data_IF_424124349375
#
_entry.id   IF_424124349375
#
_cell.length_a   1.000
_cell.length_b   1.000
_cell.length_c   1.000
_cell.angle_alpha   90.00
_cell.angle_beta   90.00
_cell.angle_gamma   90.00
#
_symmetry.space_group_name_H-M   'P 1'
#
loop_
_entity.id
_entity.type
_entity.pdbx_description
1 polymer ?
#
# COMPACT_ATOMS: atom_id res chain seq x y z
N UNK A 1 -24.41 1.90 13.83
CA UNK A 1 -23.32 3.46 14.24
C UNK A 1 -22.38 3.05 12.74
N UNK A 2 -22.71 3.80 11.72
CA UNK A 2 -22.05 3.82 10.32
C UNK A 2 -20.28 3.75 10.44
N UNK A 3 -20.11 3.06 10.80
CA UNK A 3 -18.37 3.03 10.58
C UNK A 3 -17.71 2.71 9.20
N UNK A 4 -18.56 3.03 8.31
CA UNK A 4 -18.54 3.26 6.62
C UNK A 4 -17.55 4.30 5.75
N UNK A 5 -16.82 4.83 6.74
CA UNK A 5 -15.62 6.19 6.44
C UNK A 5 -14.46 5.36 5.66
N UNK A 6 -14.93 4.88 4.62
CA UNK A 6 -14.08 4.34 3.77
C UNK A 6 -12.70 5.28 3.59
N UNK A 7 -11.58 4.97 4.61
CA UNK A 7 -10.33 5.79 4.90
C UNK A 7 -9.91 5.94 3.37
N UNK A 8 -9.98 7.09 2.86
CA UNK A 8 -9.79 7.42 1.23
C UNK A 8 -8.23 7.27 1.13
N UNK A 9 -7.59 7.51 2.27
CA UNK A 9 -6.00 7.19 2.25
C UNK A 9 -5.36 5.89 2.41
N UNK A 10 -6.68 4.92 2.93
CA UNK A 10 -5.92 3.48 2.95
C UNK A 10 -6.68 2.81 1.37
N UNK A 11 -7.92 3.49 0.62
CA UNK A 11 -7.58 2.98 -0.49
C UNK A 11 -6.91 3.68 -1.68
N UNK A 12 -6.41 4.72 -1.18
CA UNK A 12 -4.92 5.02 -2.25
C UNK A 12 -3.81 4.46 -2.01
N UNK A 13 -3.52 4.24 -0.80
CA UNK A 13 -2.16 3.48 -0.66
C UNK A 13 -2.65 2.00 -1.40
N UNK A 14 -3.62 0.99 -1.19
CA UNK A 14 -3.82 -0.06 -2.01
C UNK A 14 -3.83 0.38 -3.54
N UNK A 15 -4.06 1.00 -3.85
CA UNK A 15 -4.08 1.32 -5.13
C UNK A 15 -2.63 1.99 -5.90
N UNK A 16 -2.38 2.71 -5.57
CA UNK A 16 -1.11 2.75 -5.47
C UNK A 16 0.00 1.57 -5.23
N UNK A 17 0.13 0.64 -4.74
CA UNK A 17 0.70 -1.03 -4.23
C UNK A 17 0.03 -1.27 -5.66
N UNK A 18 -0.99 -1.46 -6.35
CA UNK A 18 -1.19 -2.42 -7.09
C UNK A 18 -0.95 -1.96 -8.45
N UNK A 19 -0.90 -0.55 -8.30
CA UNK A 19 -0.15 -0.14 -9.94
C UNK A 19 1.16 -0.04 -9.87
N UNK A 20 1.70 0.06 -9.13
CA UNK A 20 3.24 -0.14 -8.96
C UNK A 20 3.65 -2.05 -8.80
N UNK A 21 2.72 -2.64 -8.61
CA UNK A 21 2.74 -3.90 -9.03
C UNK A 21 2.80 -3.90 -10.68
N UNK A 22 1.96 -3.33 -11.26
CA UNK A 22 1.48 -3.61 -13.03
C UNK A 22 2.88 -2.88 -13.27
N UNK A 23 3.84 -2.12 -12.59
CA UNK A 23 4.91 -1.77 -13.37
C UNK A 23 5.01 0.04 -13.74
N UNK A 24 3.76 0.86 -13.30
CA UNK A 24 3.37 1.95 -13.57
C UNK A 24 4.61 2.77 -12.60
N UNK A 25 4.87 3.95 -13.27
CA UNK A 25 5.96 4.75 -12.23
C UNK A 25 5.37 5.33 -11.14
N UNK A 26 5.90 6.02 -10.21
CA UNK A 26 5.20 7.00 -9.25
C UNK A 26 4.76 7.90 -9.56
N UNK A 27 5.59 8.33 -10.56
CA UNK A 27 5.03 10.15 -11.39
C UNK A 27 3.59 9.61 -12.34
N UNK A 28 3.23 8.34 -12.99
CA UNK A 28 1.94 7.68 -13.44
C UNK A 28 1.22 7.54 -12.46
N UNK A 29 1.45 6.59 -11.29
CA UNK A 29 0.56 6.63 -10.36
C UNK A 29 -0.17 8.38 -9.53
N UNK A 30 0.57 8.79 -9.39
CA UNK A 30 0.65 10.18 -8.60
C UNK A 30 -0.53 11.12 -9.52
N UNK A 31 0.03 11.17 -10.78
CA UNK A 31 -1.41 11.32 -12.00
C UNK A 31 -2.52 11.08 -11.46
N UNK A 32 -2.75 9.53 -12.02
CA UNK A 32 -3.42 9.04 -12.01
C UNK A 32 -4.64 9.11 -10.51
N UNK A 33 -4.42 9.07 -9.06
CA UNK A 33 -4.89 9.25 -8.23
C UNK A 33 -4.76 10.78 -7.84
N UNK A 34 -4.10 11.33 -8.61
CA UNK A 34 -4.61 13.09 -7.86
C UNK A 34 -3.74 13.46 -6.98
N UNK A 35 -2.99 12.18 -6.28
CA UNK A 35 -2.04 12.80 -5.22
C UNK A 35 -0.47 13.20 -5.40
N UNK A 36 -0.18 13.55 -4.31
CA UNK A 36 1.38 13.90 -4.79
C UNK A 36 2.59 12.91 -4.69
N UNK A 37 3.46 12.98 -5.47
CA UNK A 37 4.44 11.68 -5.94
C UNK A 37 4.80 10.98 -4.53
N UNK A 38 5.59 12.41 -3.97
CA UNK A 38 6.17 11.91 -2.21
C UNK A 38 4.97 11.31 -1.44
N UNK A 39 3.50 11.00 -1.44
CA UNK A 39 3.01 10.47 -1.08
C UNK A 39 2.55 8.94 -1.01
N UNK A 40 2.57 9.01 -2.81
CA UNK A 40 3.08 7.70 -3.45
C UNK A 40 4.20 7.19 -3.24
N UNK A 41 5.31 7.50 -2.57
CA UNK A 41 6.59 7.37 -2.41
C UNK A 41 6.83 6.90 -1.06
N UNK A 42 5.55 7.64 -0.24
CA UNK A 42 5.83 7.01 1.08
C UNK A 42 4.97 5.97 1.15
N UNK A 43 3.82 5.70 0.33
CA UNK A 43 2.91 4.53 0.49
C UNK A 43 3.66 2.98 -0.36
N UNK A 44 4.47 3.27 -0.75
CA UNK A 44 5.35 2.24 -1.52
C UNK A 44 6.38 1.65 -0.16
N UNK A 45 6.51 3.18 0.44
CA UNK A 45 7.94 2.65 1.11
C UNK A 45 7.10 2.31 2.69
N UNK A 46 5.39 2.30 3.18
CA UNK A 46 5.01 1.82 3.74
C UNK A 46 4.59 0.52 3.81
N UNK A 47 4.50 -0.16 2.56
CA UNK A 47 4.36 -1.15 1.98
C UNK A 47 5.60 -2.09 2.44
N UNK A 48 6.58 -1.84 1.45
CA UNK A 48 7.39 -2.38 1.80
C UNK A 48 8.04 -2.72 3.21
N UNK A 49 8.16 -1.53 4.17
CA UNK A 49 8.58 -2.03 5.82
C UNK A 49 7.31 -2.60 6.23
N UNK A 50 6.23 -2.62 5.45
CA UNK A 50 5.23 -3.75 6.11
C UNK A 50 4.66 -4.82 6.06
N UNK A 51 5.46 -5.19 4.56
CA UNK A 51 6.02 -7.10 3.91
C UNK A 51 7.20 -7.47 4.86
N UNK A 52 8.34 -6.17 4.93
CA UNK A 52 9.03 -6.61 5.62
C UNK A 52 8.86 -6.89 7.02
N UNK A 53 8.27 -6.65 7.72
CA UNK A 53 7.93 -6.72 9.15
C UNK A 53 6.55 -7.82 9.69
N UNK A 54 6.58 -8.52 9.08
CA UNK A 54 5.55 -10.07 8.90
C UNK A 54 6.26 -11.07 8.47
N UNK A 55 7.22 -11.90 8.96
CA UNK A 55 7.25 -13.36 9.51
C UNK A 55 6.09 -13.07 10.70
N UNK A 56 5.14 -12.72 10.85
CA UNK A 56 4.10 -13.28 11.71
C UNK A 56 3.11 -14.01 11.63
N UNK A 57 3.33 -15.15 10.41
CA UNK A 57 2.83 -16.77 10.47
C UNK A 57 3.72 -17.86 11.10
N UNK A 58 4.02 -17.71 12.55
CA UNK A 58 4.42 -18.73 13.41
C UNK A 58 3.78 -19.90 13.30
N UNK A 59 3.27 -20.55 12.21
CA UNK A 59 3.19 -21.74 11.98
C UNK A 59 4.47 -22.48 12.45
N UNK A 60 4.80 -23.08 13.39
CA UNK A 60 5.68 -23.94 13.72
C UNK A 60 4.48 -25.34 13.85
N UNK A 61 4.62 -25.89 12.52
CA UNK A 61 4.28 -27.39 12.78
C UNK A 61 5.14 -28.22 12.98
N UNK A 62 5.85 -28.81 14.45
CA UNK A 62 6.38 -29.46 14.97
C UNK A 62 6.13 -30.68 14.38
N UNK A 63 6.58 -31.45 13.57
CA UNK A 63 6.39 -33.16 13.32
C UNK A 63 7.34 -34.08 13.98
#
# INVERSE_FOLDING_TARGET
MHNTERDHRVCDRIKAVLLASEGWSPTMISQALRIHESTVARHLSDYAHSEKLKPEFGVTYTV
#
